data_IF_825023368506
#
_entry.id   IF_825023368506
#
_cell.length_a   1.000
_cell.length_b   1.000
_cell.length_c   1.000
_cell.angle_alpha   90.00
_cell.angle_beta   90.00
_cell.angle_gamma   90.00
#
_symmetry.space_group_name_H-M   'P 1'
#
loop_
_entity.id
_entity.type
_entity.pdbx_description
1 polymer ?
#
# COMPACT_ATOMS: atom_id res chain seq x y z
N UNK A 1 -20.08 0.55 12.14
CA UNK A 1 -20.60 1.52 11.09
C UNK A 1 -19.16 1.31 10.08
N UNK A 2 -19.39 1.27 8.69
CA UNK A 2 -18.11 1.70 8.02
C UNK A 2 -17.96 2.88 7.84
N UNK A 3 -16.72 2.74 7.97
CA UNK A 3 -15.58 3.78 7.55
C UNK A 3 -15.58 4.79 5.91
N UNK A 4 -16.18 5.89 5.64
CA UNK A 4 -16.21 6.38 4.77
C UNK A 4 -14.52 6.64 4.20
N UNK A 5 -14.66 6.24 2.98
CA UNK A 5 -13.15 5.65 2.74
C UNK A 5 -12.70 7.32 2.21
N UNK A 6 -13.93 7.81 1.65
CA UNK A 6 -13.22 9.51 1.35
C UNK A 6 -13.67 10.44 2.60
N UNK A 7 -14.21 10.23 4.02
CA UNK A 7 -13.93 11.01 4.81
C UNK A 7 -12.32 10.94 5.55
N UNK A 8 -11.38 10.21 4.75
CA UNK A 8 -10.29 10.62 5.48
C UNK A 8 -9.34 11.64 5.57
N UNK A 9 -8.74 12.26 6.41
CA UNK A 9 -7.72 13.44 6.06
C UNK A 9 -6.22 12.89 5.58
N UNK A 10 -6.40 13.89 4.78
CA UNK A 10 -4.89 14.03 4.21
C UNK A 10 -4.28 15.26 3.96
N UNK A 11 -2.74 15.82 4.16
CA UNK A 11 -2.04 16.67 3.61
C UNK A 11 -2.08 17.04 2.52
N UNK A 12 -2.67 18.85 2.07
CA UNK A 12 -2.65 19.20 1.18
C UNK A 12 -1.83 20.52 1.04
N UNK A 13 -1.22 20.85 -0.15
CA UNK A 13 -0.35 21.99 -0.27
C UNK A 13 -0.88 22.97 -0.97
N UNK A 14 -0.51 24.11 -0.87
CA UNK A 14 -1.18 25.31 -2.23
C UNK A 14 0.16 25.36 -2.97
N UNK A 15 0.50 24.49 -4.11
CA UNK A 15 1.28 24.32 -4.92
C UNK A 15 2.42 23.23 -4.59
N UNK A 16 3.61 23.24 -5.55
CA UNK A 16 4.58 22.37 -5.75
C UNK A 16 5.71 22.48 -4.67
N UNK A 17 5.50 23.99 -4.36
CA UNK A 17 6.40 24.54 -3.46
C UNK A 17 6.64 24.59 -1.66
N UNK A 18 4.91 24.63 -1.34
CA UNK A 18 4.64 24.40 -0.14
C UNK A 18 4.84 22.95 0.46
N UNK A 19 5.75 22.83 1.56
CA UNK A 19 6.68 21.70 2.42
C UNK A 19 5.57 21.57 3.43
N UNK A 20 4.30 22.48 3.85
CA UNK A 20 4.20 22.35 5.59
C UNK A 20 2.63 21.96 5.25
N UNK A 21 2.00 22.62 4.11
CA UNK A 21 0.89 22.39 3.35
C UNK A 21 0.02 22.54 4.88
N UNK A 22 -1.77 21.89 4.97
CA UNK A 22 -2.46 21.97 5.69
C UNK A 22 -3.29 20.89 5.56
N UNK A 23 -4.51 20.49 6.53
CA UNK A 23 -5.02 18.98 7.04
C UNK A 23 -6.32 19.32 6.07
N UNK A 24 -6.84 18.56 5.20
CA UNK A 24 -8.58 18.58 4.83
C UNK A 24 -8.67 17.09 4.69
N UNK A 25 -10.23 16.98 4.32
CA UNK A 25 -10.35 15.32 3.97
C UNK A 25 -10.39 15.38 2.30
N UNK A 26 -10.10 14.27 2.09
CA UNK A 26 -10.04 13.73 0.40
C UNK A 26 -11.12 14.05 -0.20
N UNK A 27 -12.32 14.37 0.66
CA UNK A 27 -13.57 14.47 -0.24
C UNK A 27 -13.74 15.82 -0.62
N UNK A 28 -13.13 16.54 0.07
CA UNK A 28 -12.82 18.38 -0.33
C UNK A 28 -12.01 18.54 -0.83
N UNK A 29 -10.99 17.60 -1.53
CA UNK A 29 -9.94 18.03 -2.17
C UNK A 29 -10.64 17.37 -3.45
N UNK A 30 -10.81 16.20 -3.62
CA UNK A 30 -11.78 15.57 -4.42
C UNK A 30 -12.67 15.95 -5.73
N UNK A 31 -13.68 16.45 -4.77
CA UNK A 31 -14.79 16.92 -5.41
C UNK A 31 -14.92 18.30 -5.41
N UNK A 32 -13.78 19.02 -4.68
CA UNK A 32 -13.94 21.05 -5.15
C UNK A 32 -14.08 21.06 -6.60
N UNK A 33 -14.72 22.11 -6.71
CA UNK A 33 -14.84 23.02 -8.13
C UNK A 33 -14.43 24.12 -8.42
N UNK A 34 -13.46 24.68 -7.18
CA UNK A 34 -12.71 25.51 -7.52
C UNK A 34 -12.10 26.15 -7.94
N UNK A 35 -11.29 25.52 -8.87
CA UNK A 35 -10.42 25.73 -9.37
C UNK A 35 -10.85 24.75 -10.86
N UNK A 36 -11.84 25.08 -10.88
CA UNK A 36 -12.71 24.17 -12.47
C UNK A 36 -12.03 24.71 -13.72
N UNK A 37 -12.22 26.06 -13.95
CA UNK A 37 -11.74 27.18 -14.39
C UNK A 37 -10.43 27.07 -15.05
N UNK A 38 -9.31 27.44 -13.95
CA UNK A 38 -8.16 27.04 -14.15
C UNK A 38 -7.81 25.81 -14.32
N UNK A 39 -8.61 24.46 -14.35
CA UNK A 39 -8.10 23.33 -14.83
C UNK A 39 -8.40 23.69 -16.31
N UNK A 40 -9.67 23.93 -16.62
CA UNK A 40 -9.74 24.31 -17.96
C UNK A 40 -9.21 24.65 -19.03
N UNK A 41 -8.96 25.82 -18.40
CA UNK A 41 -7.71 26.83 -18.93
C UNK A 41 -6.67 26.56 -19.07
N UNK A 42 -6.03 25.37 -18.31
CA UNK A 42 -4.41 24.73 -18.21
C UNK A 42 -5.01 23.62 -19.34
N UNK A 43 -5.99 22.98 -20.10
CA UNK A 43 -6.49 21.71 -20.92
C UNK A 43 -6.14 22.89 -22.14
N UNK A 44 -6.36 23.59 -22.01
CA UNK A 44 -7.05 24.50 -23.61
C UNK A 44 -5.37 25.24 -23.70
N UNK A 45 -4.43 25.26 -22.73
CA UNK A 45 -3.16 25.93 -23.41
C UNK A 45 -2.44 25.45 -24.12
N UNK A 46 -1.41 25.06 -25.15
CA UNK A 46 -0.58 24.45 -26.23
C UNK A 46 0.08 24.03 -25.99
N UNK A 47 1.14 24.43 -24.80
CA UNK A 47 2.32 23.96 -24.71
C UNK A 47 2.53 23.16 -23.04
N UNK A 48 3.72 22.38 -22.88
CA UNK A 48 3.90 21.65 -21.93
C UNK A 48 4.42 22.96 -20.76
N UNK A 49 4.49 23.80 -21.09
CA UNK A 49 6.05 24.76 -20.40
C UNK A 49 4.62 25.51 -19.90
N UNK A 50 3.90 25.95 -20.85
CA UNK A 50 2.60 27.10 -20.14
C UNK A 50 1.18 26.37 -19.40
N UNK A 51 1.22 24.70 -19.32
CA UNK A 51 0.76 23.90 -18.70
C UNK A 51 1.25 23.62 -17.33
N UNK A 52 2.66 23.37 -17.17
CA UNK A 52 3.17 23.31 -15.96
C UNK A 52 3.08 24.42 -15.18
N UNK A 53 3.00 25.76 -15.69
CA UNK A 53 3.17 27.77 -14.76
C UNK A 53 2.09 27.47 -13.95
N UNK A 54 0.92 27.04 -14.94
CA UNK A 54 -0.84 26.79 -13.85
C UNK A 54 -0.60 25.32 -13.01
N UNK A 55 -0.43 24.29 -13.29
CA UNK A 55 0.10 23.45 -12.53
C UNK A 55 0.65 23.29 -10.98
N UNK A 56 2.19 23.95 -11.61
CA UNK A 56 2.72 24.89 -10.31
C UNK A 56 1.90 25.12 -9.18
N UNK A 57 0.79 25.65 -9.67
CA UNK A 57 0.24 26.99 -8.04
C UNK A 57 -1.06 26.12 -7.56
N UNK A 58 -1.63 25.03 -8.60
CA UNK A 58 -3.00 24.47 -8.25
C UNK A 58 -2.63 23.91 -7.40
N UNK A 59 -3.35 23.68 -6.21
CA UNK A 59 -3.93 22.40 -5.02
C UNK A 59 -3.20 21.54 -5.28
N UNK A 60 -1.97 20.91 -4.47
CA UNK A 60 -1.71 19.41 -3.97
C UNK A 60 -1.93 18.34 -2.62
N UNK A 61 -1.66 17.73 -3.17
CA UNK A 61 -2.30 16.42 -1.78
C UNK A 61 -1.65 15.31 -1.91
N UNK A 62 -1.02 14.64 -1.10
CA UNK A 62 -0.40 13.31 -0.45
C UNK A 62 -1.47 12.92 -0.05
N UNK A 63 -2.09 12.09 -1.12
CA UNK A 63 -3.53 11.25 -0.78
C UNK A 63 -3.51 9.45 0.20
N UNK A 64 -1.76 9.37 0.41
CA UNK A 64 -1.17 8.34 1.29
C UNK A 64 -1.89 8.66 2.77
N UNK A 65 -1.22 10.54 2.95
CA UNK A 65 -1.14 10.42 4.44
C UNK A 65 -1.26 11.94 5.21
N UNK A 66 -0.88 11.73 6.11
CA UNK A 66 -0.63 13.20 7.08
C UNK A 66 0.81 13.13 7.26
N UNK A 67 1.08 14.70 7.24
CA UNK A 67 2.55 14.52 7.02
C UNK A 67 2.54 15.96 8.24
N UNK A 68 3.34 16.26 9.00
CA UNK A 68 4.09 17.36 10.15
C UNK A 68 5.48 17.02 10.49
N UNK A 69 5.98 18.69 10.86
CA UNK A 69 5.62 19.42 10.42
C UNK A 69 5.88 19.94 8.72
N UNK A 70 6.86 19.05 8.14
CA UNK A 70 6.51 19.21 6.65
C UNK A 70 6.63 17.60 5.83
N UNK A 71 6.31 17.56 4.37
CA UNK A 71 6.32 16.64 3.97
C UNK A 71 7.45 15.94 3.37
N UNK A 72 7.70 15.24 4.61
CA UNK A 72 8.69 14.03 4.25
C UNK A 72 8.29 12.51 4.69
N UNK A 73 8.79 11.72 4.09
CA UNK A 73 8.64 10.09 5.22
C UNK A 73 8.59 10.03 6.24
N UNK A 74 9.90 10.47 6.58
CA UNK A 74 10.10 10.25 8.17
C UNK A 74 9.05 10.99 9.44
N UNK A 75 8.50 12.05 8.84
CA UNK A 75 7.12 13.33 9.23
C UNK A 75 5.79 12.53 8.89
N UNK A 76 5.77 11.44 8.62
CA UNK A 76 4.63 10.66 8.20
C UNK A 76 3.68 9.61 9.92
N UNK A 77 2.91 11.37 10.12
CA UNK A 77 1.76 11.24 11.24
C UNK A 77 1.16 9.95 11.07
N UNK A 78 0.58 10.02 9.80
CA UNK A 78 -0.89 8.80 9.74
C UNK A 78 -0.89 8.35 8.61
N UNK A 79 -0.45 6.74 7.81
CA UNK A 79 -1.03 6.72 6.82
C UNK A 79 -2.52 7.16 6.48
N UNK A 80 -3.17 7.27 5.31
CA UNK A 80 -4.79 7.30 5.27
C UNK A 80 -5.08 5.93 4.95
N UNK A 81 -4.36 5.15 4.70
CA UNK A 81 -5.02 3.64 4.40
C UNK A 81 -5.35 3.42 2.74
N UNK A 82 -4.60 4.33 2.01
CA UNK A 82 -5.08 4.42 0.26
C UNK A 82 -3.47 4.78 -0.39
N UNK A 83 -3.24 4.86 -1.66
CA UNK A 83 -2.79 4.75 -2.51
C UNK A 83 -3.14 5.35 -3.88
N UNK A 84 -2.11 6.18 -3.98
CA UNK A 84 -2.77 6.87 -5.52
C UNK A 84 -1.88 6.31 -6.50
N UNK A 85 -2.63 6.10 -7.87
CA UNK A 85 -1.27 5.47 -8.52
C UNK A 85 -1.85 6.17 -9.80
N UNK A 86 -0.48 6.66 -10.50
CA UNK A 86 -1.28 7.50 -12.21
C UNK A 86 -0.75 6.62 -13.28
N UNK A 87 -2.02 6.78 -14.32
CA UNK A 87 -1.66 6.28 -15.41
C UNK A 87 -1.88 7.22 -16.50
N UNK A 88 -0.48 7.60 -17.15
CA UNK A 88 -0.17 8.59 -17.94
C UNK A 88 -0.41 7.67 -19.52
N UNK A 89 -0.92 8.28 -20.38
CA UNK A 89 -1.04 7.41 -21.77
C UNK A 89 0.11 7.52 -22.08
N UNK A 90 1.48 8.60 -22.25
CA UNK A 90 2.61 8.70 -23.10
C UNK A 90 3.80 7.44 -22.49
N UNK A 91 3.10 6.59 -21.48
CA UNK A 91 3.82 5.62 -20.66
C UNK A 91 3.03 4.03 -21.15
N UNK A 92 1.85 4.53 -22.65
CA UNK A 92 1.03 3.48 -22.42
C UNK A 92 0.50 3.19 -23.89
N UNK A 93 1.05 3.86 -24.75
CA UNK A 93 1.20 4.43 -26.47
C UNK A 93 0.83 2.90 -26.99
N UNK A 94 0.74 1.62 -26.48
CA UNK A 94 0.32 0.36 -26.91
C UNK A 94 -0.85 0.40 -26.79
N UNK A 95 -1.44 1.10 -26.31
CA UNK A 95 -3.60 0.77 -25.73
C UNK A 95 -3.97 1.95 -26.71
N UNK A 96 -4.75 1.16 -27.72
CA UNK A 96 -5.52 1.82 -28.87
C UNK A 96 -6.65 2.24 -28.24
N UNK A 97 -7.77 1.28 -27.35
CA UNK A 97 -8.73 1.96 -26.82
C UNK A 97 -8.56 2.75 -25.46
N UNK A 98 -7.60 4.04 -25.55
CA UNK A 98 -7.26 4.63 -24.28
C UNK A 98 -8.56 5.29 -23.82
N UNK A 99 -9.31 5.77 -24.20
CA UNK A 99 -10.76 6.14 -23.93
C UNK A 99 -11.67 4.96 -23.02
N UNK A 100 -11.18 3.89 -23.81
CA UNK A 100 -12.35 2.98 -22.58
C UNK A 100 -11.36 2.31 -21.62
N UNK A 101 -9.76 2.76 -21.19
CA UNK A 101 -9.39 2.01 -19.82
C UNK A 101 -9.86 2.40 -18.70
N UNK A 102 -10.72 3.69 -18.57
CA UNK A 102 -11.56 3.91 -17.50
C UNK A 102 -12.59 2.83 -17.18
N UNK A 103 -13.01 2.17 -18.21
CA UNK A 103 -14.07 1.34 -17.95
C UNK A 103 -13.82 0.12 -17.73
N UNK A 104 -12.68 -0.40 -18.13
CA UNK A 104 -11.85 -1.62 -18.05
C UNK A 104 -11.30 -1.66 -16.56
N UNK A 105 -10.95 -0.62 -15.92
CA UNK A 105 -10.63 0.13 -14.45
C UNK A 105 -11.69 -0.23 -13.42
N UNK A 106 -12.78 0.12 -13.82
CA UNK A 106 -14.31 -0.02 -13.00
C UNK A 106 -13.85 -1.40 -12.75
N UNK A 107 -13.83 -2.34 -13.22
CA UNK A 107 -13.79 -3.49 -13.07
C UNK A 107 -13.56 -4.33 -11.98
N UNK A 108 -12.42 -3.39 -11.17
CA UNK A 108 -11.15 -4.26 -10.32
C UNK A 108 -12.42 -3.49 -8.85
N UNK A 109 -12.32 -4.46 -8.05
CA UNK A 109 -13.46 -3.80 -6.97
C UNK A 109 -12.77 -3.59 -5.96
N UNK A 110 -11.10 -3.55 -6.14
CA UNK A 110 -10.20 -2.40 -5.52
C UNK A 110 -10.00 -1.17 -5.53
N UNK A 111 -10.61 -0.86 -6.85
CA UNK A 111 -10.14 0.77 -7.32
C UNK A 111 -11.53 1.09 -6.43
N UNK A 112 -11.32 2.70 -5.96
CA UNK A 112 -12.45 3.10 -5.02
C UNK A 112 -12.72 4.80 -5.75
N UNK A 113 -11.07 5.20 -6.42
CA UNK A 113 -11.40 6.09 -7.60
C UNK A 113 -11.26 6.11 -8.64
N UNK A 114 -11.79 6.52 -9.89
CA UNK A 114 -11.09 6.77 -11.29
C UNK A 114 -11.13 8.19 -11.81
N UNK A 115 -10.18 9.04 -11.88
CA UNK A 115 -10.81 10.65 -12.30
C UNK A 115 -9.38 10.95 -13.44
N UNK A 116 -9.61 11.72 -14.77
CA UNK A 116 -8.61 12.33 -15.49
C UNK A 116 -8.09 12.92 -14.58
N UNK A 117 -6.55 12.76 -15.17
CA UNK A 117 -5.14 13.71 -14.74
C UNK A 117 -5.84 14.96 -14.85
N UNK A 118 -4.72 15.99 -14.37
CA UNK A 118 -5.08 17.59 -14.46
C UNK A 118 -4.78 17.95 -15.99
N UNK A 119 -4.02 17.20 -16.60
CA UNK A 119 -4.03 17.98 -18.38
C UNK A 119 -5.04 17.03 -19.05
N UNK A 120 -6.14 16.17 -18.47
CA UNK A 120 -6.72 15.75 -19.09
C UNK A 120 -6.33 14.16 -20.08
N UNK A 121 -4.95 14.23 -20.40
CA UNK A 121 -4.49 12.83 -20.89
C UNK A 121 -4.41 11.51 -20.10
N UNK A 122 -4.00 11.96 -18.80
CA UNK A 122 -4.01 10.65 -17.99
C UNK A 122 -5.43 10.26 -17.44
N UNK A 123 -5.21 9.24 -16.75
CA UNK A 123 -6.11 8.99 -15.11
C UNK A 123 -5.16 8.66 -14.24
N UNK A 124 -5.84 9.19 -13.01
CA UNK A 124 -5.81 8.52 -12.09
C UNK A 124 -6.22 7.38 -11.05
N UNK A 125 -5.96 6.73 -10.22
CA UNK A 125 -6.83 5.72 -9.45
C UNK A 125 -6.18 5.77 -8.31
N UNK A 126 -7.42 5.69 -7.13
CA UNK A 126 -7.28 5.51 -5.43
C UNK A 126 -7.59 4.32 -4.99
N UNK A 127 -6.73 3.19 -4.45
CA UNK A 127 -7.09 2.11 -3.95
C UNK A 127 -6.54 1.96 -2.44
N UNK A 128 -7.27 1.42 -1.62
CA UNK A 128 -7.60 1.25 -0.47
C UNK A 128 -6.22 -0.09 -0.04
N UNK A 129 -5.50 0.32 0.84
CA UNK A 129 -4.76 -0.84 1.21
C UNK A 129 -4.81 -1.81 2.28
N UNK A 130 -4.99 -3.24 1.96
CA UNK A 130 -4.94 -3.46 3.28
C UNK A 130 -3.70 -3.58 4.51
N UNK A 131 -2.53 -2.98 4.12
CA UNK A 131 -0.89 -3.42 4.25
C UNK A 131 -0.73 -1.94 4.55
N UNK A 132 -1.16 -1.13 5.06
CA UNK A 132 -0.41 0.43 4.94
C UNK A 132 0.76 0.54 5.46
N UNK A 133 1.56 -0.03 6.19
CA UNK A 133 2.57 -0.02 6.71
C UNK A 133 3.35 -0.05 5.58
N UNK A 134 3.32 -1.49 4.48
CA UNK A 134 3.73 -2.24 3.34
C UNK A 134 3.63 -1.41 2.48
N UNK A 135 3.72 0.09 2.60
CA UNK A 135 2.69 0.78 1.08
C UNK A 135 3.99 0.51 0.01
N UNK A 136 4.90 0.89 -0.22
CA UNK A 136 6.30 0.71 -1.31
C UNK A 136 5.93 -1.12 -1.76
N UNK A 137 5.60 -1.85 -0.76
CA UNK A 137 5.53 -3.62 -0.76
C UNK A 137 4.22 -3.42 -1.64
N UNK A 138 3.20 -3.18 -1.01
CA UNK A 138 2.18 -2.88 -1.99
C UNK A 138 2.07 -2.68 -3.42
N UNK A 139 2.51 -1.27 -3.41
CA UNK A 139 3.00 -0.44 -4.46
C UNK A 139 3.35 -1.45 -5.53
N UNK A 140 5.00 -1.95 -5.07
CA UNK A 140 4.98 -3.11 -6.26
C UNK A 140 4.33 -4.09 -7.16
N UNK A 141 3.76 -4.62 -6.16
CA UNK A 141 2.93 -5.55 -6.51
C UNK A 141 1.85 -4.82 -7.00
N UNK A 142 1.21 -4.06 -7.31
CA UNK A 142 0.12 -3.17 -8.16
C UNK A 142 0.69 -2.61 -9.48
N UNK A 143 1.65 -2.35 -9.09
CA UNK A 143 3.17 -2.16 -10.64
C UNK A 143 3.00 -3.70 -11.67
N UNK A 144 3.46 -4.81 -10.93
CA UNK A 144 2.98 -6.26 -11.16
C UNK A 144 1.60 -6.51 -12.01
N UNK A 145 0.88 -5.99 -11.51
CA UNK A 145 -0.57 -6.44 -11.50
C UNK A 145 -1.14 -6.02 -12.21
N UNK A 146 -1.20 -4.48 -12.64
CA UNK A 146 -1.44 -3.62 -13.58
C UNK A 146 -0.85 -3.80 -14.73
N UNK A 147 0.81 -4.12 -15.01
CA UNK A 147 1.14 -5.01 -16.35
C UNK A 147 0.61 -5.73 -16.71
N UNK A 148 0.15 -7.21 -16.11
CA UNK A 148 -0.42 -8.04 -16.07
C UNK A 148 -1.50 -8.06 -17.23
N UNK A 149 -2.18 -6.69 -17.03
CA UNK A 149 -3.23 -6.18 -17.79
C UNK A 149 -2.96 -5.04 -18.37
N UNK A 150 -1.65 -5.24 -19.07
CA UNK A 150 -1.46 -4.43 -20.46
C UNK A 150 -1.43 -2.75 -19.21
N UNK A 151 -1.57 -2.60 -18.38
CA UNK A 151 -1.18 -1.10 -17.86
C UNK A 151 -0.34 -0.56 -17.07
N UNK A 152 0.38 0.06 -17.71
CA UNK A 152 2.03 0.79 -16.88
C UNK A 152 1.62 2.15 -16.11
N UNK A 153 1.26 1.31 -14.51
CA UNK A 153 0.98 3.04 -13.67
C UNK A 153 3.01 3.68 -13.47
N UNK A 154 2.91 5.02 -13.18
CA UNK A 154 4.45 5.70 -12.97
C UNK A 154 4.32 5.24 -11.98
N UNK A 155 6.28 5.05 -11.72
CA UNK A 155 6.93 4.10 -10.85
C UNK A 155 7.20 4.85 -9.70
N UNK A 156 6.88 6.33 -9.64
CA UNK A 156 6.84 7.58 -8.23
C UNK A 156 5.95 7.19 -7.85
N UNK A 157 4.76 6.16 -8.18
CA UNK A 157 3.65 6.47 -6.97
C UNK A 157 3.95 5.74 -5.84
N UNK A 158 5.03 4.72 -5.73
CA UNK A 158 5.34 4.18 -4.29
C UNK A 158 6.25 4.47 -3.58
N UNK A 159 6.10 6.21 -3.52
CA UNK A 159 6.39 6.96 -2.66
C UNK A 159 5.41 7.41 -1.67
N UNK A 160 5.39 7.29 -0.23
CA UNK A 160 4.13 7.97 0.86
C UNK A 160 3.65 9.24 0.58
N UNK A 161 5.15 10.10 0.41
CA UNK A 161 5.19 11.65 0.03
C UNK A 161 4.51 11.64 -1.36
N UNK A 162 3.86 11.19 -2.36
CA UNK A 162 3.76 11.07 -3.60
C UNK A 162 2.53 12.50 -3.48
N UNK A 163 2.78 13.74 -4.05
CA UNK A 163 1.76 14.91 -4.65
C UNK A 163 1.33 14.73 -5.25
N UNK A 164 -0.27 14.42 -5.38
CA UNK A 164 -1.44 14.94 -6.54
C UNK A 164 -1.65 16.11 -6.83
N UNK A 165 -1.54 16.44 -7.90
CA UNK A 165 -2.47 17.64 -8.54
C UNK A 165 -3.95 17.48 -8.17
N UNK A 166 -4.08 18.49 -7.80
CA UNK A 166 -5.99 19.15 -8.20
C UNK A 166 -6.61 18.75 -9.45
N UNK A 167 -7.30 17.73 -10.05
CA UNK A 167 -7.64 17.53 -11.08
C UNK A 167 -9.59 17.81 -10.84
N UNK A 168 -9.87 18.00 -11.86
CA UNK A 168 -11.00 18.12 -12.39
C UNK A 168 -11.68 16.46 -13.53
N UNK A 169 -12.54 15.92 -13.24
CA UNK A 169 -13.25 15.06 -14.07
C UNK A 169 -15.13 15.28 -13.93
N UNK A 170 -15.81 15.69 -14.95
CA UNK A 170 -16.81 15.53 -15.33
C UNK A 170 -17.78 14.54 -14.33
N UNK A 171 -17.32 13.41 -14.87
CA UNK A 171 -18.07 11.90 -14.34
C UNK A 171 -16.67 10.90 -13.90
N UNK A 172 -16.32 11.22 -12.85
CA UNK A 172 -15.01 10.40 -12.07
C UNK A 172 -16.14 9.33 -11.34
N UNK A 173 -15.14 8.08 -11.46
CA UNK A 173 -15.65 6.52 -11.09
C UNK A 173 -15.95 7.07 -9.11
N UNK A 174 -16.16 6.63 -8.98
CA UNK A 174 -16.74 6.46 -7.19
C UNK A 174 -16.98 5.33 -6.62
N UNK A 175 -16.44 4.67 -5.84
CA UNK A 175 -16.95 3.21 -5.55
C UNK A 175 -16.40 3.16 -3.91
N UNK A 176 -17.34 3.23 -3.41
CA UNK A 176 -17.23 3.93 -1.55
C UNK A 176 -17.21 2.44 -1.08
N UNK A 177 -17.84 1.03 -2.00
CA UNK A 177 -17.45 -0.13 -0.88
C UNK A 177 -16.19 -1.02 -1.49
N UNK A 178 -15.16 0.06 -2.25
CA UNK A 178 -13.95 -0.74 -2.59
C UNK A 178 -13.68 -1.35 -1.48
N UNK A 179 -12.78 -2.98 -1.85
CA UNK A 179 -12.14 -3.75 -1.05
C UNK A 179 -10.65 -3.14 -1.01
N UNK A 180 -10.27 -3.52 0.32
CA UNK A 180 -8.64 -3.30 0.39
C UNK A 180 -8.08 -4.04 -0.25
N UNK A 181 -6.72 -3.71 -1.34
CA UNK A 181 -5.78 -4.34 -1.70
C UNK A 181 -5.03 -5.35 -0.37
N UNK A 182 -4.90 -6.38 -1.30
CA UNK A 182 -4.19 -7.24 -0.47
C UNK A 182 -2.55 -7.74 -0.77
N UNK A 183 -2.50 -7.53 -2.16
CA UNK A 183 -1.41 -7.59 -3.01
C UNK A 183 0.11 -7.37 -2.09
N UNK A 184 1.28 -8.01 -2.24
CA UNK A 184 2.13 -7.81 -1.11
C UNK A 184 3.79 -8.61 -1.97
N UNK A 185 4.07 -7.56 -2.47
CA UNK A 185 5.26 -8.14 -3.28
C UNK A 185 6.67 -7.95 -2.23
N UNK A 186 7.62 -9.24 -2.20
CA UNK A 186 8.68 -9.56 -1.62
C UNK A 186 9.25 -9.61 -2.09
N UNK A 187 10.99 -8.59 -1.98
CA UNK A 187 11.98 -9.26 -2.85
C UNK A 187 12.39 -10.51 -2.34
N UNK A 188 13.06 -11.10 -3.48
CA UNK A 188 13.49 -12.73 -3.15
C UNK A 188 14.63 -12.30 -2.78
N UNK A 189 14.76 -13.09 -1.65
CA UNK A 189 15.88 -13.36 -0.70
C UNK A 189 17.17 -13.52 -0.92
N UNK A 190 18.51 -13.39 -0.23
CA UNK A 190 19.52 -14.11 -0.46
C UNK A 190 19.21 -14.75 0.69
N UNK A 191 19.26 -16.17 0.60
CA UNK A 191 19.83 -17.15 1.64
C UNK A 191 20.81 -16.87 2.56
N UNK A 192 20.68 -16.32 3.53
CA UNK A 192 21.81 -15.99 4.85
C UNK A 192 20.66 -17.01 5.98
N UNK A 193 21.50 -18.14 6.29
CA UNK A 193 21.35 -18.75 8.00
C UNK A 193 21.95 -17.66 8.79
N UNK A 194 21.13 -16.50 8.98
CA UNK A 194 20.68 -15.59 10.32
C UNK A 194 20.89 -16.74 11.42
N UNK A 195 21.74 -17.13 12.38
CA UNK A 195 22.59 -17.58 13.49
C UNK A 195 21.53 -16.64 14.45
N UNK A 196 20.43 -16.75 15.59
CA UNK A 196 20.14 -15.23 16.20
C UNK A 196 20.47 -16.40 17.80
N UNK A 197 22.03 -15.36 18.14
CA UNK A 197 22.03 -15.73 19.04
C UNK A 197 20.88 -15.18 20.61
N UNK A 198 20.42 -16.44 21.11
CA UNK A 198 19.47 -16.28 22.09
C UNK A 198 19.87 -15.12 23.36
N UNK A 199 19.30 -14.60 23.36
CA UNK A 199 19.09 -13.72 25.21
C UNK A 199 17.51 -14.24 25.43
N UNK A 200 17.79 -13.98 26.91
CA UNK A 200 16.64 -14.80 27.72
C UNK A 200 14.96 -13.93 27.57
N UNK A 201 14.45 -13.41 25.84
CA UNK A 201 13.71 -12.49 26.33
C UNK A 201 13.10 -13.07 24.76
N UNK A 202 13.54 -14.14 24.12
CA UNK A 202 13.01 -14.47 22.85
C UNK A 202 11.29 -14.80 22.36
N UNK A 203 10.65 -15.51 23.18
CA UNK A 203 9.41 -15.66 23.05
C UNK A 203 8.37 -14.69 23.57
N UNK A 204 8.82 -13.74 24.59
CA UNK A 204 8.10 -12.30 24.44
C UNK A 204 8.35 -11.44 23.36
N UNK A 205 9.53 -11.22 22.89
CA UNK A 205 9.69 -10.63 21.28
C UNK A 205 8.81 -11.47 20.17
N UNK A 206 8.28 -12.49 20.28
CA UNK A 206 7.66 -13.02 19.30
C UNK A 206 6.34 -12.93 19.77
N UNK A 207 5.85 -13.10 21.21
CA UNK A 207 4.58 -12.95 21.46
C UNK A 207 4.25 -11.28 21.20
N UNK A 208 5.16 -10.25 21.55
CA UNK A 208 5.01 -8.59 20.83
C UNK A 208 4.67 -8.85 19.36
N UNK A 209 5.22 -9.34 19.06
CA UNK A 209 4.76 -9.76 17.41
C UNK A 209 3.36 -10.36 16.95
N UNK A 210 3.24 -10.67 17.49
CA UNK A 210 2.03 -11.97 17.14
C UNK A 210 0.80 -10.95 17.99
N UNK A 211 0.95 -10.44 18.79
CA UNK A 211 -0.28 -9.58 19.40
C UNK A 211 -0.52 -8.36 18.25
N UNK A 212 0.73 -7.43 17.82
CA UNK A 212 0.52 -7.06 16.44
C UNK A 212 -0.32 -7.55 15.38
N UNK A 213 0.25 -8.39 15.21
CA UNK A 213 -0.17 -9.34 13.91
C UNK A 213 -1.91 -9.82 14.02
N UNK A 214 -2.39 -10.30 15.34
CA UNK A 214 -3.32 -10.53 15.25
C UNK A 214 -4.66 -9.33 15.48
N UNK A 215 -4.38 -8.21 15.55
CA UNK A 215 -4.97 -6.91 16.19
C UNK A 215 -4.83 -6.42 15.17
N UNK A 216 -4.03 -6.17 14.25
CA UNK A 216 -4.64 -5.55 12.88
C UNK A 216 -4.42 -6.69 11.55
N UNK A 217 -4.67 -7.81 11.91
CA UNK A 217 -4.96 -8.61 10.93
C UNK A 217 -4.44 -9.07 9.86
N UNK A 218 -3.20 -9.01 10.49
CA UNK A 218 -1.72 -8.82 9.18
C UNK A 218 -1.47 -10.14 9.22
N UNK A 219 -1.66 -10.41 7.61
CA UNK A 219 -1.09 -11.50 6.98
C UNK A 219 0.50 -11.94 7.06
N UNK A 220 1.06 -12.24 7.57
CA UNK A 220 2.40 -12.62 7.45
C UNK A 220 2.93 -13.88 6.56
N UNK A 221 2.03 -14.62 6.57
CA UNK A 221 2.07 -15.71 5.95
C UNK A 221 2.27 -16.09 4.46
N UNK A 222 1.11 -14.77 3.77
CA UNK A 222 1.37 -14.70 2.33
C UNK A 222 1.45 -15.87 1.30
N UNK A 223 1.93 -16.37 0.65
CA UNK A 223 1.88 -17.75 0.14
C UNK A 223 2.59 -18.93 0.49
N UNK A 224 2.71 -20.26 0.23
CA UNK A 224 3.12 -21.29 0.78
C UNK A 224 4.63 -20.95 0.99
N UNK A 225 5.43 -20.48 0.11
CA UNK A 225 6.40 -20.40 0.76
C UNK A 225 6.61 -19.29 1.86
N UNK A 226 6.13 -18.27 1.80
CA UNK A 226 6.41 -17.84 3.29
C UNK A 226 5.71 -18.08 4.58
N UNK A 227 4.47 -18.91 4.23
CA UNK A 227 3.65 -19.80 5.22
C UNK A 227 4.89 -20.86 5.69
N UNK A 228 5.06 -21.39 4.97
CA UNK A 228 6.79 -22.53 5.65
C UNK A 228 7.69 -22.21 5.91
N UNK A 229 8.13 -20.90 6.07
CA UNK A 229 9.37 -19.92 6.27
C UNK A 229 9.12 -19.62 7.71
N UNK A 230 7.69 -18.96 7.77
CA UNK A 230 7.30 -18.29 9.14
C UNK A 230 7.16 -19.60 10.16
N UNK A 231 6.48 -21.03 9.53
CA UNK A 231 6.53 -22.36 9.97
C UNK A 231 7.92 -22.94 10.40
N UNK A 232 9.06 -22.71 10.13
CA UNK A 232 10.36 -23.01 10.07
C UNK A 232 10.91 -22.65 11.26
N UNK A 233 10.36 -21.00 11.00
CA UNK A 233 11.53 -20.32 12.12
C UNK A 233 10.82 -20.26 13.34
N UNK A 234 9.35 -20.33 13.63
CA UNK A 234 8.64 -20.69 14.61
C UNK A 234 9.05 -22.00 15.34
N UNK A 235 9.20 -23.27 14.08
CA UNK A 235 9.56 -24.34 15.40
C UNK A 235 10.80 -24.38 15.55
N UNK A 236 11.73 -23.29 15.37
CA UNK A 236 13.16 -23.23 15.87
C UNK A 236 13.53 -22.99 17.40
N UNK A 237 11.92 -22.61 18.06
CA UNK A 237 11.29 -22.49 19.56
C UNK A 237 11.25 -23.69 20.07
N UNK A 238 10.78 -24.86 19.45
CA UNK A 238 10.08 -25.90 19.89
C UNK A 238 8.71 -25.69 19.80
N UNK A 239 8.57 -26.91 21.00
CA UNK A 239 6.90 -26.57 21.09
C UNK A 239 6.00 -25.25 20.80
N UNK A 240 6.58 -24.64 22.03
CA UNK A 240 6.45 -22.87 22.27
C UNK A 240 6.27 -22.30 21.55
N UNK A 241 6.76 -22.85 20.00
CA UNK A 241 6.47 -21.84 18.52
C UNK A 241 5.29 -22.27 17.80
N UNK A 242 4.27 -23.02 18.82
CA UNK A 242 2.68 -24.37 18.07
C UNK A 242 1.99 -22.50 17.98
N UNK A 243 1.42 -22.09 19.18
CA UNK A 243 0.39 -21.27 19.59
C UNK A 243 0.93 -19.84 18.21
N UNK A 244 2.13 -19.42 18.40
CA UNK A 244 2.34 -18.46 17.18
C UNK A 244 2.26 -18.57 16.20
N UNK A 245 2.37 -19.54 15.75
CA UNK A 245 2.36 -20.24 14.05
C UNK A 245 0.94 -20.18 14.03
N UNK A 246 0.16 -20.61 14.94
CA UNK A 246 -1.52 -20.59 14.72
C UNK A 246 -2.35 -19.29 14.43
N UNK A 247 -1.13 -18.08 15.51
CA UNK A 247 -2.17 -16.57 15.64
C UNK A 247 -1.13 -16.19 14.23
N UNK A 248 -0.09 -16.56 13.47
CA UNK A 248 0.47 -16.04 12.06
C UNK A 248 -0.83 -16.31 11.20
N UNK A 249 -0.77 -18.14 10.67
CA UNK A 249 -1.55 -18.42 9.90
C UNK A 249 -3.05 -18.65 9.85
N UNK A 250 -3.75 -17.59 10.70
CA UNK A 250 -5.10 -17.81 10.92
C UNK A 250 -5.53 -16.16 10.51
N UNK A 251 -4.69 -15.79 9.93
CA UNK A 251 -4.75 -14.09 9.73
C UNK A 251 -4.87 -14.47 7.93
N UNK A 252 -4.78 -15.59 7.20
CA UNK A 252 -5.10 -15.94 5.87
C UNK A 252 -6.52 -16.44 6.42
N UNK A 253 -7.38 -16.65 4.99
CA UNK A 253 -8.60 -17.04 4.87
C UNK A 253 -8.64 -18.25 4.20
N UNK A 254 -7.32 -18.54 4.37
CA UNK A 254 -7.47 -20.22 3.44
C UNK A 254 -6.87 -21.20 5.07
N UNK A 255 -6.95 -20.60 6.43
CA UNK A 255 -6.37 -21.15 7.49
C UNK A 255 -7.39 -22.48 7.92
N UNK A 256 -6.68 -23.38 8.08
CA UNK A 256 -7.38 -24.94 8.81
C UNK A 256 -6.64 -25.14 9.84
N UNK A 257 -7.25 -25.10 11.19
CA UNK A 257 -6.33 -25.46 12.43
C UNK A 257 -5.69 -27.14 12.08
N UNK A 258 -6.65 -27.78 11.88
CA UNK A 258 -5.57 -29.60 11.31
C UNK A 258 -4.54 -29.05 10.10
N UNK A 259 -4.71 -28.70 9.23
CA UNK A 259 -3.58 -28.74 8.29
C UNK A 259 -2.60 -27.82 9.44
N UNK A 260 -2.54 -26.60 9.62
CA UNK A 260 -1.78 -26.16 10.24
C UNK A 260 -1.22 -26.53 11.44
N UNK A 261 -2.10 -27.30 12.35
CA UNK A 261 -1.07 -28.16 13.54
C UNK A 261 -0.55 -29.57 13.03
N UNK A 262 -0.76 -30.41 12.17
CA UNK A 262 -0.59 -31.22 11.29
C UNK A 262 0.86 -30.57 10.56
N UNK A 263 1.06 -29.84 10.09
CA UNK A 263 2.41 -29.07 9.32
C UNK A 263 3.23 -28.66 10.31
N UNK A 264 2.92 -27.94 11.64
CA UNK A 264 3.81 -27.61 12.62
C UNK A 264 4.28 -28.34 13.48
N UNK A 265 4.02 -29.92 13.38
CA UNK A 265 4.26 -31.00 13.91
C UNK A 265 5.38 -31.89 13.30
N UNK A 266 5.23 -31.60 12.00
CA UNK A 266 6.12 -31.61 10.82
C UNK A 266 7.44 -30.74 10.49
N UNK A 267 7.34 -29.44 10.69
CA UNK A 267 8.27 -28.49 10.77
C UNK A 267 9.37 -28.62 11.98
N UNK A 268 8.97 -29.17 13.03
CA UNK A 268 9.66 -29.41 14.67
C UNK A 268 11.10 -30.32 14.35
N UNK A 269 10.63 -31.46 13.13
CA UNK A 269 11.51 -32.44 12.55
C UNK A 269 12.09 -32.54 11.87
N UNK A 270 11.71 -31.33 11.04
CA UNK A 270 12.40 -31.07 9.58
C UNK A 270 12.94 -29.48 9.05
N UNK A 271 12.28 -28.89 10.06
CA UNK A 271 12.87 -27.53 9.72
C UNK A 271 13.93 -26.78 10.10
N UNK A 272 14.74 -27.52 10.26
CA UNK A 272 15.95 -27.13 11.59
C UNK A 272 16.50 -26.31 10.49
N UNK A 273 16.87 -25.48 9.92
CA UNK A 273 17.50 -24.78 8.90
C UNK A 273 17.32 -23.47 8.89
N UNK A 274 16.30 -23.12 9.63
CA UNK A 274 15.81 -21.30 9.73
C UNK A 274 15.63 -21.19 11.16
N UNK A 275 16.19 -20.41 11.52
CA UNK A 275 16.37 -20.04 12.83
C UNK A 275 15.24 -18.62 12.64
N UNK A 276 15.03 -18.61 14.16
CA UNK A 276 13.79 -17.63 14.60
C UNK A 276 13.90 -15.91 14.07
N UNK A 277 15.20 -15.57 13.73
CA UNK A 277 16.07 -14.58 13.01
C UNK A 277 14.41 -14.38 11.83
N UNK A 278 14.64 -15.32 11.12
CA UNK A 278 13.60 -15.36 9.95
C UNK A 278 12.42 -14.88 9.99
N UNK A 279 11.72 -15.17 11.57
CA UNK A 279 10.50 -14.41 11.82
C UNK A 279 10.65 -12.89 12.18
N UNK A 280 11.54 -12.70 12.59
CA UNK A 280 12.14 -10.94 13.44
C UNK A 280 12.02 -10.77 11.72
N UNK A 281 12.36 -10.91 11.06
CA UNK A 281 12.56 -10.29 9.39
C UNK A 281 11.33 -10.45 8.54
N UNK A 282 10.69 -11.23 8.16
CA UNK A 282 9.07 -11.27 8.06
C UNK A 282 8.32 -10.46 8.49
N UNK A 283 8.73 -10.35 9.89
CA UNK A 283 7.90 -9.12 10.57
C UNK A 283 8.28 -7.79 10.07
N UNK A 284 8.99 -7.36 10.32
CA UNK A 284 9.82 -6.32 10.12
C UNK A 284 9.17 -5.41 8.54
N UNK A 285 9.25 -6.78 7.14
CA UNK A 285 8.91 -6.58 6.68
C UNK A 285 7.44 -5.88 5.95
N UNK A 286 6.50 -6.30 7.10
CA UNK A 286 5.05 -5.93 7.43
C UNK A 286 5.00 -5.08 8.39
N UNK A 287 6.07 -3.93 8.47
CA UNK A 287 6.28 -2.83 9.64
C UNK A 287 5.74 -3.04 11.08
N UNK A 288 5.77 -4.91 11.44
CA UNK A 288 5.64 -5.42 12.91
C UNK A 288 6.78 -5.50 13.26
N UNK A 289 7.61 -4.68 14.47
CA UNK A 289 8.26 -4.57 15.64
C UNK A 289 8.24 -5.31 16.98
N UNK A 290 8.87 -5.92 17.63
CA UNK A 290 8.78 -5.80 18.56
C UNK A 290 9.33 -4.85 19.91
N UNK A 291 9.86 -3.63 19.10
CA UNK A 291 10.57 -2.80 20.28
C UNK A 291 9.51 -1.88 20.13
N UNK A 292 8.98 -0.97 21.18
CA UNK A 292 8.25 0.01 21.54
C UNK A 292 8.86 1.16 20.59
N UNK A 293 8.01 1.71 20.06
CA UNK A 293 8.50 3.08 19.31
C UNK A 293 8.67 4.11 20.31
#
# INVERSE_FOLDING_TARGET
MKKDIFDVEISVYNGVRDVYGTNCKLRDFLFSKKHVSEIERLRSLPTKEEKNEIKKRLPMACISGLFQPTRKAENLVRHSGLICVDIDRKDNLHIDNWDEIKQELCKLKEIAYISLSVSGNGYFVIIPLKYPHAHKGQFEKLRQDFARIGIIIDRACGDVTRMRCLSYDAEPYINVEAIPYDGYYKEPRPTNSYQYSGGDNVLDKVAKCCEKIEANGIDITGDYKDWFTVGCALASLGESGRSFFHVCSRQNAKYKYSETDKKFSNLLRTGKRIGIGSFFEICKDYGITYKDA
#
